data_IF_744745850527
#
_entry.id   IF_744745850527
#
_cell.length_a   1.000
_cell.length_b   1.000
_cell.length_c   1.000
_cell.angle_alpha   90.00
_cell.angle_beta   90.00
_cell.angle_gamma   90.00
#
_symmetry.space_group_name_H-M   'P 1'
#
loop_
_entity.id
_entity.type
_entity.pdbx_description
1 polymer ?
#
# COMPACT_ATOMS: atom_id res chain seq x y z
N UNK A 1 3.59 26.81 13.81
CA UNK A 1 3.20 25.98 12.68
C UNK A 1 2.55 25.08 12.70
N UNK A 2 0.95 24.71 12.58
CA UNK A 2 0.73 23.84 12.98
C UNK A 2 0.76 22.24 12.01
N UNK A 3 1.12 21.74 12.35
CA UNK A 3 1.21 20.07 11.63
C UNK A 3 0.17 20.11 11.06
N UNK A 4 -0.12 19.72 9.72
CA UNK A 4 -1.35 19.16 9.29
C UNK A 4 -1.07 17.91 8.84
N UNK A 5 -1.61 17.27 10.24
CA UNK A 5 -1.83 15.34 9.69
C UNK A 5 -2.18 15.06 8.60
N UNK A 6 -1.07 14.64 7.93
CA UNK A 6 -1.61 13.73 6.44
C UNK A 6 -2.84 13.11 6.28
N UNK A 7 -3.57 12.87 7.30
CA UNK A 7 -4.52 12.18 6.58
C UNK A 7 -6.37 13.11 6.26
N UNK A 8 -6.51 12.47 5.52
CA UNK A 8 -7.92 13.10 5.24
C UNK A 8 -9.18 12.63 5.70
N UNK A 9 -9.75 13.33 6.44
CA UNK A 9 -10.28 12.85 7.38
C UNK A 9 -11.54 12.82 6.87
N UNK A 10 -12.23 13.56 5.68
CA UNK A 10 -12.94 13.74 5.19
C UNK A 10 -13.74 12.33 4.19
N UNK A 11 -12.99 11.43 3.88
CA UNK A 11 -13.16 10.35 2.98
C UNK A 11 -13.47 8.91 4.00
N UNK A 12 -13.34 8.68 5.15
CA UNK A 12 -12.87 7.40 5.84
C UNK A 12 -14.63 6.78 5.89
N UNK A 13 -14.70 5.74 4.98
CA UNK A 13 -16.03 4.58 5.27
C UNK A 13 -16.30 4.23 6.51
N UNK A 14 -17.25 4.09 7.12
CA UNK A 14 -18.20 3.09 8.23
C UNK A 14 -17.13 2.41 8.56
N UNK A 15 -16.96 1.22 7.45
CA UNK A 15 -16.04 0.30 7.26
C UNK A 15 -14.76 0.56 7.83
N UNK A 16 -13.98 1.68 7.10
CA UNK A 16 -13.07 1.28 7.69
C UNK A 16 -12.84 2.07 9.11
N UNK A 17 -13.25 2.95 9.56
CA UNK A 17 -13.40 3.29 11.12
C UNK A 17 -13.42 2.11 11.84
N UNK A 18 -14.56 1.22 11.35
CA UNK A 18 -14.69 0.11 12.31
C UNK A 18 -13.84 -1.05 12.85
N UNK A 19 -12.78 -0.98 11.28
CA UNK A 19 -11.60 -1.11 11.35
C UNK A 19 -10.52 -1.03 12.04
N UNK A 20 -10.83 0.10 12.12
CA UNK A 20 -9.64 0.57 12.74
C UNK A 20 -10.01 0.78 14.25
N UNK A 21 -11.02 0.66 14.74
CA UNK A 21 -12.04 1.08 16.02
C UNK A 21 -11.71 -0.62 16.73
N UNK A 22 -12.10 -1.95 15.64
CA UNK A 22 -11.33 -2.66 15.72
C UNK A 22 -9.73 -3.40 16.33
N UNK A 23 -9.55 -2.82 15.56
CA UNK A 23 -7.68 -2.77 15.55
C UNK A 23 -7.60 -2.37 17.32
N UNK A 24 -8.42 -1.07 17.54
CA UNK A 24 -7.64 -0.22 18.83
C UNK A 24 -8.41 -1.31 19.78
N UNK A 25 -9.38 -1.81 19.09
CA UNK A 25 -9.97 -2.63 21.09
C UNK A 25 -9.80 -4.15 21.02
N UNK A 26 -8.90 -4.55 20.07
CA UNK A 26 -8.23 -6.26 19.75
C UNK A 26 -8.05 -6.38 21.45
N UNK A 27 -8.26 -7.50 21.71
CA UNK A 27 -7.77 -8.44 22.62
C UNK A 27 -6.82 -9.41 22.57
N UNK A 28 -6.07 -9.22 21.48
CA UNK A 28 -4.89 -9.97 21.27
C UNK A 28 -3.63 -8.86 20.98
N UNK A 29 -3.54 -8.13 22.20
CA UNK A 29 -2.30 -6.99 21.87
C UNK A 29 -0.38 -7.34 21.64
N UNK A 30 -0.87 -8.20 21.93
CA UNK A 30 0.53 -8.82 21.46
C UNK A 30 0.70 -8.97 19.79
N UNK A 31 -0.20 -9.60 19.38
CA UNK A 31 -0.39 -9.66 17.76
C UNK A 31 -0.47 -8.21 17.48
N UNK A 32 -1.10 -7.41 17.86
CA UNK A 32 -1.49 -6.05 17.05
C UNK A 32 -0.25 -4.98 17.20
N UNK A 33 -0.03 -4.86 18.55
CA UNK A 33 0.93 -3.82 18.98
C UNK A 33 2.78 -4.20 18.47
N UNK A 34 2.68 -5.74 18.26
CA UNK A 34 4.56 -6.24 17.65
C UNK A 34 4.83 -5.14 17.05
N UNK A 35 4.42 -4.17 16.02
CA UNK A 35 4.81 -3.07 15.13
C UNK A 35 4.63 -2.11 15.46
N UNK A 36 3.27 -1.89 16.65
CA UNK A 36 2.82 -0.56 16.86
C UNK A 36 1.77 0.01 15.83
N UNK A 37 0.92 -1.26 15.22
CA UNK A 37 -0.31 -1.14 14.37
C UNK A 37 -1.50 -0.34 15.25
N UNK A 38 -1.60 -0.80 16.39
CA UNK A 38 -2.69 -0.18 17.23
C UNK A 38 -2.58 1.72 17.57
N UNK A 39 -1.32 1.98 18.00
CA UNK A 39 -0.57 2.96 17.89
C UNK A 39 -0.57 3.91 16.98
N UNK A 40 -0.70 3.24 15.19
CA UNK A 40 -0.91 3.97 14.20
C UNK A 40 -2.45 4.15 14.41
N UNK A 41 -3.46 3.05 14.28
CA UNK A 41 -4.48 3.28 14.50
C UNK A 41 -5.39 4.09 15.25
N UNK A 42 -4.71 4.36 16.61
CA UNK A 42 -5.41 4.98 17.54
C UNK A 42 -5.19 6.73 16.76
N UNK A 43 -4.09 6.95 16.42
CA UNK A 43 -3.09 7.77 16.16
C UNK A 43 -4.57 8.30 15.01
N UNK A 44 -4.65 7.77 14.12
CA UNK A 44 -5.81 7.91 12.99
C UNK A 44 -7.38 8.28 13.20
N UNK A 45 -7.76 7.33 14.37
CA UNK A 45 -8.79 8.14 15.15
C UNK A 45 -9.07 9.42 15.82
N UNK A 46 -7.45 9.40 16.15
CA UNK A 46 -7.53 10.64 17.13
C UNK A 46 -7.37 12.05 16.13
N UNK A 47 -7.07 12.01 14.93
CA UNK A 47 -6.77 13.06 14.07
C UNK A 47 -8.31 13.50 13.44
N UNK A 48 -9.41 12.29 13.19
CA UNK A 48 -10.82 12.44 12.15
C UNK A 48 -11.45 12.75 13.78
N UNK A 49 -10.90 12.46 15.26
CA UNK A 49 -12.04 12.99 16.00
C UNK A 49 -11.70 14.23 16.08
N UNK A 50 -10.34 14.92 16.32
CA UNK A 50 -9.92 16.53 16.19
C UNK A 50 -10.35 16.93 15.06
N UNK A 51 -10.72 16.55 14.01
CA UNK A 51 -11.46 16.78 12.70
C UNK A 51 -13.28 16.88 12.80
N UNK A 52 -13.83 16.77 13.66
CA UNK A 52 -15.04 17.12 14.51
C UNK A 52 -15.92 15.61 13.62
N UNK A 53 -15.10 14.57 13.58
CA UNK A 53 -15.34 13.37 13.34
C UNK A 53 -16.14 12.72 14.70
N UNK A 54 -17.42 12.14 14.66
CA UNK A 54 -17.87 11.52 16.06
C UNK A 54 -18.12 9.62 15.45
N UNK A 55 -16.86 9.58 16.86
CA UNK A 55 -16.48 7.85 16.98
C UNK A 55 -17.93 7.14 17.69
N UNK A 56 -18.98 7.94 18.66
CA UNK A 56 -19.62 7.14 18.98
C UNK A 56 -20.73 6.42 18.33
N UNK A 57 -21.18 6.82 17.22
CA UNK A 57 -21.89 6.15 16.55
C UNK A 57 -21.23 4.38 16.15
N UNK A 58 -20.22 4.06 16.35
CA UNK A 58 -19.24 2.96 15.43
C UNK A 58 -19.05 2.08 16.72
N UNK A 59 -19.10 2.63 17.84
CA UNK A 59 -18.53 1.77 19.18
C UNK A 59 -19.63 2.09 20.17
N UNK A 60 -20.26 0.72 21.22
CA UNK A 60 -20.60 0.70 22.22
C UNK A 60 -19.91 1.22 23.43
N UNK A 61 -21.13 2.41 24.04
CA UNK A 61 -20.75 2.63 25.48
C UNK A 61 -19.54 2.56 25.66
N UNK A 62 -18.79 1.13 26.11
CA UNK A 62 -17.85 0.70 27.31
C UNK A 62 -16.73 0.77 26.36
N UNK A 63 -16.73 0.31 25.23
CA UNK A 63 -15.76 0.26 24.65
C UNK A 63 -15.22 1.61 24.19
N UNK A 64 -16.19 2.38 23.99
CA UNK A 64 -15.61 4.06 23.75
C UNK A 64 -15.31 5.27 24.42
N UNK A 65 -15.57 4.51 25.92
CA UNK A 65 -14.90 4.84 27.06
C UNK A 65 -13.57 4.54 27.39
N UNK A 66 -13.24 3.53 27.08
CA UNK A 66 -12.04 2.65 27.12
C UNK A 66 -10.94 3.29 25.96
N UNK A 67 -11.92 3.34 24.42
CA UNK A 67 -10.72 3.91 23.34
C UNK A 67 -11.06 5.61 24.03
N UNK A 68 -11.76 6.59 24.41
CA UNK A 68 -11.07 7.63 24.70
C UNK A 68 -9.94 7.62 25.85
N UNK A 69 -9.93 6.75 26.31
CA UNK A 69 -8.82 6.63 27.52
C UNK A 69 -7.06 6.37 26.44
N UNK A 70 -7.35 5.43 25.98
CA UNK A 70 -6.19 5.15 25.17
C UNK A 70 -6.03 6.46 23.91
N UNK A 71 -6.91 7.27 23.51
CA UNK A 71 -6.34 8.49 22.83
C UNK A 71 -6.09 9.41 23.66
N UNK A 72 -6.76 9.84 24.78
CA UNK A 72 -6.30 11.03 25.55
C UNK A 72 -4.68 10.31 26.06
N UNK A 73 -4.39 9.57 26.40
CA UNK A 73 -3.18 9.14 26.80
C UNK A 73 -2.36 9.62 25.61
N UNK A 74 -2.36 9.45 24.44
CA UNK A 74 -2.02 9.44 22.90
C UNK A 74 -1.86 10.87 23.45
N UNK A 75 -3.02 12.10 23.65
CA UNK A 75 -2.95 13.42 23.34
C UNK A 75 -1.54 14.29 24.62
N UNK A 76 -1.46 13.17 25.48
CA UNK A 76 -0.65 13.59 26.53
C UNK A 76 0.74 13.79 25.87
N UNK A 77 1.40 12.29 25.04
CA UNK A 77 2.46 12.00 24.06
C UNK A 77 2.66 13.66 24.12
N UNK A 78 3.81 14.33 24.08
CA UNK A 78 4.09 15.85 23.13
C UNK A 78 5.20 14.93 21.71
N UNK A 79 4.14 14.08 21.08
CA UNK A 79 5.27 14.17 19.40
C UNK A 79 5.45 14.84 19.35
N UNK A 80 6.29 15.98 19.67
CA UNK A 80 7.29 17.29 19.11
C UNK A 80 8.24 17.17 19.88
N UNK A 81 8.37 16.64 21.08
CA UNK A 81 9.25 16.30 22.37
C UNK A 81 10.31 15.21 21.77
N UNK A 82 9.35 14.37 21.10
CA UNK A 82 10.14 12.98 20.33
C UNK A 82 11.07 12.97 19.23
N UNK A 83 11.51 14.52 19.11
CA UNK A 83 13.17 14.76 18.83
C UNK A 83 14.13 14.20 19.53
N UNK A 84 14.09 12.47 18.85
CA UNK A 84 15.40 12.03 19.12
C UNK A 84 16.36 12.31 19.85
N UNK A 85 15.88 12.85 21.27
CA UNK A 85 16.64 13.18 22.65
C UNK A 85 16.72 11.71 23.70
N UNK A 86 17.46 11.41 23.17
CA UNK A 86 18.37 10.44 24.47
C UNK A 86 19.64 10.83 24.80
N UNK A 87 20.41 11.77 24.04
CA UNK A 87 21.45 12.14 24.34
C UNK A 87 21.68 13.25 23.68
N UNK A 88 22.52 14.62 24.30
CA UNK A 88 23.04 15.44 22.98
C UNK A 88 24.44 14.95 22.57
N UNK A 89 24.12 14.41 21.49
CA UNK A 89 25.90 13.75 20.61
C UNK A 89 25.09 13.63 18.97
N UNK A 90 26.21 14.77 18.05
CA UNK A 90 25.28 14.74 17.03
C UNK A 90 25.76 14.14 16.55
N UNK A 91 25.82 12.57 16.62
CA UNK A 91 26.02 11.36 15.70
C UNK A 91 24.58 11.04 15.57
N UNK A 92 23.91 11.50 15.11
CA UNK A 92 22.47 10.57 14.57
C UNK A 92 22.60 9.39 13.73
N UNK A 93 21.92 8.38 14.11
CA UNK A 93 21.44 6.98 13.21
C UNK A 93 19.80 6.83 13.78
N UNK A 94 19.24 7.55 12.54
CA UNK A 94 17.54 7.77 13.14
C UNK A 94 16.34 6.44 12.78
N UNK A 95 17.13 5.30 12.56
CA UNK A 95 16.64 3.86 12.29
C UNK A 95 16.84 3.04 12.67
N UNK A 96 16.55 2.18 13.99
CA UNK A 96 18.01 1.27 14.49
C UNK A 96 18.23 0.08 13.23
N UNK A 97 16.62 -0.09 12.53
CA UNK A 97 16.03 -0.92 11.54
C UNK A 97 17.72 -0.83 10.09
N UNK A 98 18.16 0.62 10.33
CA UNK A 98 18.82 0.56 9.21
C UNK A 98 20.64 0.65 9.70
N UNK A 99 21.26 0.97 10.89
CA UNK A 99 22.23 0.09 12.00
C UNK A 99 22.71 -0.58 11.17
N UNK A 100 24.02 -0.10 10.58
CA UNK A 100 24.99 -1.50 10.25
C UNK A 100 25.77 -2.39 11.14
N UNK A 101 26.06 -2.08 12.49
CA UNK A 101 26.47 -3.01 13.75
C UNK A 101 25.49 -4.07 14.44
N UNK A 102 23.95 -4.02 14.04
CA UNK A 102 23.24 -4.97 14.99
C UNK A 102 23.48 -6.27 14.38
N UNK A 103 24.09 -7.41 15.09
CA UNK A 103 24.16 -8.90 14.79
C UNK A 103 23.15 -9.98 14.66
N UNK A 104 22.00 -8.98 14.78
CA UNK A 104 21.02 -9.73 14.61
C UNK A 104 20.05 -9.46 12.98
N UNK A 105 20.51 -8.86 12.11
CA UNK A 105 20.69 -8.36 10.67
C UNK A 105 21.10 -9.25 9.85
N UNK A 106 20.48 -9.93 8.70
CA UNK A 106 21.16 -11.53 7.72
C UNK A 106 21.59 -10.20 7.09
N UNK A 107 23.23 -11.24 6.61
CA UNK A 107 23.62 -10.17 6.02
C UNK A 107 23.12 -9.46 4.46
N UNK A 108 22.61 -10.35 3.65
CA UNK A 108 21.99 -9.87 2.29
C UNK A 108 21.00 -8.28 2.86
N UNK A 109 20.95 -8.16 3.67
CA UNK A 109 19.76 -7.38 4.46
C UNK A 109 20.72 -5.75 4.51
N UNK A 110 21.73 -6.01 5.06
CA UNK A 110 23.22 -5.30 5.81
C UNK A 110 23.87 -5.03 4.04
N UNK A 111 23.56 -5.38 3.13
CA UNK A 111 24.44 -5.20 2.39
C UNK A 111 23.49 -3.78 1.41
N UNK A 112 22.24 -4.69 1.28
CA UNK A 112 21.31 -3.75 0.44
C UNK A 112 20.93 -2.63 1.08
N UNK A 113 20.96 -2.42 2.59
CA UNK A 113 20.89 -0.80 3.35
C UNK A 113 22.64 0.11 2.53
N UNK A 114 23.20 0.07 2.18
CA UNK A 114 24.12 0.25 1.43
C UNK A 114 23.65 1.66 0.60
N UNK A 115 22.46 0.86 -0.15
CA UNK A 115 21.47 1.61 -0.68
C UNK A 115 20.38 2.63 -0.59
N UNK A 116 19.52 2.17 0.43
CA UNK A 116 18.78 2.89 1.16
C UNK A 116 19.50 4.54 1.68
N UNK A 117 21.18 3.99 2.35
CA UNK A 117 21.78 5.31 2.74
C UNK A 117 21.87 6.17 1.63
N UNK A 118 21.91 5.61 0.19
CA UNK A 118 22.51 6.92 -0.79
C UNK A 118 21.39 7.73 -0.93
N UNK A 119 20.10 7.54 -1.00
CA UNK A 119 18.84 8.21 -1.37
C UNK A 119 18.58 9.27 -0.30
N UNK A 120 18.61 8.89 1.05
CA UNK A 120 18.11 9.59 2.35
C UNK A 120 16.80 9.27 2.32
N UNK A 121 16.05 10.42 3.37
CA UNK A 121 14.15 9.56 3.65
C UNK A 121 13.67 9.96 2.17
N UNK A 122 12.67 9.39 2.45
CA UNK A 122 11.42 9.99 1.41
C UNK A 122 10.91 11.36 1.55
N UNK A 123 10.36 12.29 0.95
CA UNK A 123 9.54 13.13 1.48
C UNK A 123 7.91 12.52 0.97
N UNK A 124 7.26 13.43 2.40
CA UNK A 124 6.00 13.19 2.63
C UNK A 124 4.99 12.98 1.11
N UNK A 125 5.06 13.96 0.79
CA UNK A 125 4.55 14.23 -0.65
C UNK A 125 4.50 12.69 -1.33
N UNK A 126 5.35 12.23 -1.49
CA UNK A 126 5.87 10.57 -2.15
C UNK A 126 5.22 9.45 -1.64
N UNK A 127 5.23 9.72 -0.10
CA UNK A 127 4.27 8.79 0.93
C UNK A 127 2.85 8.52 0.80
N UNK A 128 1.70 8.46 0.63
CA UNK A 128 0.24 8.20 0.62
C UNK A 128 -0.05 6.84 1.22
N UNK A 129 -1.18 7.35 2.00
CA UNK A 129 -1.78 5.99 2.24
C UNK A 129 -3.88 6.26 1.88
N UNK A 130 -4.19 5.47 0.95
CA UNK A 130 -5.03 4.97 0.34
C UNK A 130 -6.18 4.26 0.98
N UNK A 131 -7.46 4.77 2.00
CA UNK A 131 -8.19 3.61 2.34
C UNK A 131 -9.25 3.38 1.33
N UNK A 132 -10.18 2.60 1.39
CA UNK A 132 -10.72 1.89 0.36
C UNK A 132 -11.27 2.94 -0.91
N UNK A 133 -11.40 2.12 -1.90
CA UNK A 133 -11.68 2.71 -3.27
C UNK A 133 -12.39 3.99 -3.63
N UNK A 134 -13.16 4.22 -2.99
CA UNK A 134 -14.40 5.32 -2.76
C UNK A 134 -13.90 6.68 -2.44
N UNK A 135 -12.80 6.25 -1.14
CA UNK A 135 -11.85 7.82 -0.94
C UNK A 135 -11.41 8.17 -2.06
N UNK A 136 -11.00 7.75 -3.08
CA UNK A 136 -10.18 8.15 -4.14
C UNK A 136 -11.71 8.82 -5.21
N UNK A 137 -12.70 8.14 -4.97
CA UNK A 137 -14.14 9.04 -5.68
C UNK A 137 -14.45 10.33 -4.79
N UNK A 138 -14.64 10.29 -3.39
CA UNK A 138 -14.59 11.70 -3.02
C UNK A 138 -13.40 12.54 -2.37
N UNK A 139 -12.81 12.65 -3.70
CA UNK A 139 -11.71 13.68 -3.65
C UNK A 139 -12.56 14.82 -4.65
N UNK A 140 -12.66 15.87 -3.57
CA UNK A 140 -13.95 16.59 -4.28
C UNK A 140 -13.26 17.14 -5.67
N UNK A 141 -14.45 17.73 -6.20
CA UNK A 141 -13.99 18.50 -8.01
C UNK A 141 -13.99 19.94 -7.68
N UNK A 142 -13.98 20.89 -6.97
CA UNK A 142 -14.09 22.26 -7.21
C UNK A 142 -13.14 22.56 -5.80
N UNK A 143 -12.01 23.62 -7.27
CA UNK A 143 -10.98 24.45 -6.15
C UNK A 143 -11.32 25.27 -4.52
N UNK A 144 -12.09 26.08 -4.69
CA UNK A 144 -12.76 27.15 -3.35
C UNK A 144 -12.81 26.13 -2.16
N UNK A 145 -12.99 24.73 -1.97
CA UNK A 145 -13.30 23.96 -1.18
C UNK A 145 -11.99 23.33 -0.70
N UNK A 146 -10.90 23.39 -1.35
CA UNK A 146 -9.54 23.16 -0.82
C UNK A 146 -8.57 24.01 -0.49
N UNK A 147 -8.84 25.09 -0.32
CA UNK A 147 -7.55 26.17 -0.13
C UNK A 147 -7.65 26.17 1.52
N UNK A 148 -8.88 25.50 2.22
CA UNK A 148 -9.39 25.77 3.57
C UNK A 148 -8.87 24.52 4.31
N UNK A 149 -8.05 23.50 3.43
CA UNK A 149 -7.77 22.66 4.02
C UNK A 149 -6.67 21.88 3.93
N UNK A 150 -5.72 22.68 5.15
CA UNK A 150 -3.79 22.45 4.68
C UNK A 150 -3.65 21.04 4.51
N UNK A 151 -2.61 20.64 3.28
CA UNK A 151 -1.67 19.80 3.19
C UNK A 151 -2.59 18.48 2.95
N UNK A 152 -2.52 18.84 0.87
CA UNK A 152 -3.18 17.40 0.20
C UNK A 152 -2.49 17.06 -0.64
N UNK A 153 -2.19 15.39 -1.00
CA UNK A 153 -1.46 15.65 -1.98
C UNK A 153 -2.19 16.23 -3.76
N UNK A 154 -1.43 16.70 -3.98
CA UNK A 154 -1.28 17.89 -5.20
C UNK A 154 -1.00 17.12 -6.22
N UNK A 155 -0.75 15.76 -6.35
CA UNK A 155 -0.32 14.96 -7.56
C UNK A 155 -1.12 14.05 -7.80
N UNK A 156 -1.96 13.53 -6.73
CA UNK A 156 -3.72 12.61 -7.03
C UNK A 156 -4.40 13.62 -7.67
N UNK A 157 -4.40 14.70 -6.90
CA UNK A 157 -5.31 15.42 -7.32
C UNK A 157 -5.13 16.44 -8.49
N UNK A 158 -3.80 16.90 -9.29
CA UNK A 158 -3.45 17.18 -10.53
C UNK A 158 -3.86 16.45 -11.45
N UNK A 159 -3.44 14.51 -11.20
CA UNK A 159 -3.88 13.80 -12.10
C UNK A 159 -4.69 13.26 -12.59
N UNK A 160 -6.09 13.42 -11.45
CA UNK A 160 -7.35 13.29 -11.45
C UNK A 160 -8.11 14.44 -12.21
N UNK A 161 -7.83 15.38 -12.12
CA UNK A 161 -7.99 16.80 -12.90
C UNK A 161 -7.05 17.22 -14.10
N UNK A 162 -5.95 16.75 -14.72
CA UNK A 162 -5.27 17.37 -15.41
C UNK A 162 -5.67 15.73 -16.70
N UNK A 163 -6.24 14.69 -16.20
CA UNK A 163 -6.87 13.32 -17.32
C UNK A 163 -8.26 12.96 -16.75
N UNK A 164 -9.25 13.82 -17.37
CA UNK A 164 -10.37 13.17 -17.49
C UNK A 164 -10.56 11.99 -17.92
N UNK A 165 -11.02 11.35 -16.89
CA UNK A 165 -11.10 10.10 -17.36
C UNK A 165 -12.32 9.45 -18.64
N UNK A 166 -12.31 10.09 -19.46
CA UNK A 166 -12.90 10.55 -20.71
C UNK A 166 -12.08 10.89 -21.90
N UNK A 167 -10.49 10.65 -21.37
CA UNK A 167 -9.10 10.82 -22.37
C UNK A 167 -8.33 9.73 -22.19
N UNK A 168 -8.75 8.44 -21.47
CA UNK A 168 -7.84 7.17 -21.76
C UNK A 168 -8.38 6.19 -23.02
N UNK A 169 -7.79 6.07 -23.74
CA UNK A 169 -7.74 5.79 -24.72
C UNK A 169 -6.87 4.28 -24.91
N UNK A 170 -6.16 3.88 -24.06
CA UNK A 170 -5.34 2.49 -23.97
C UNK A 170 -6.33 1.02 -23.84
N UNK A 171 -5.53 0.20 -25.27
CA UNK A 171 -6.35 -0.97 -25.10
C UNK A 171 -5.97 -1.84 -24.01
N UNK A 172 -5.84 -1.08 -23.06
CA UNK A 172 -5.04 -2.25 -21.44
C UNK A 172 -5.28 -3.71 -21.86
N UNK A 173 -3.76 -3.82 -22.23
CA UNK A 173 -3.42 -5.36 -22.35
C UNK A 173 -2.99 -5.38 -21.56
N UNK A 174 -3.77 -6.76 -21.27
CA UNK A 174 -2.88 -7.87 -20.16
C UNK A 174 -2.25 -8.79 -20.60
N UNK A 175 -1.19 -8.89 -19.87
CA UNK A 175 -0.21 -10.20 -20.13
C UNK A 175 0.01 -10.86 -18.76
N UNK A 176 0.49 -12.40 -19.09
CA UNK A 176 1.19 -13.10 -18.04
C UNK A 176 2.72 -12.82 -18.15
N UNK A 177 3.69 -13.08 -17.07
CA UNK A 177 4.87 -12.85 -17.17
C UNK A 177 5.49 -13.94 -16.42
N UNK A 178 6.20 -14.87 -16.62
CA UNK A 178 7.01 -15.33 -15.64
C UNK A 178 8.17 -15.54 -15.07
N UNK A 179 8.37 -15.12 -14.21
CA UNK A 179 9.53 -14.37 -13.40
C UNK A 179 9.75 -13.94 -12.40
N UNK A 180 10.88 -13.14 -11.88
CA UNK A 180 10.83 -12.47 -10.28
C UNK A 180 10.87 -10.82 -10.59
N UNK A 181 10.41 -10.42 -9.60
CA UNK A 181 10.15 -8.73 -9.64
C UNK A 181 11.13 -7.67 -9.76
N UNK A 182 12.51 -7.88 -9.38
CA UNK A 182 13.87 -7.56 -10.07
C UNK A 182 14.28 -7.58 -10.58
N UNK A 183 13.44 -8.81 -11.74
CA UNK A 183 14.09 -8.88 -13.52
C UNK A 183 13.56 -8.48 -14.32
N UNK A 184 11.84 -8.51 -13.76
CA UNK A 184 10.74 -8.29 -14.59
C UNK A 184 10.46 -6.76 -15.04
N UNK A 185 11.17 -5.78 -13.55
CA UNK A 185 11.34 -4.39 -13.88
C UNK A 185 12.16 -3.88 -14.99
N UNK A 186 13.36 -4.48 -14.95
CA UNK A 186 13.93 -4.08 -15.77
C UNK A 186 13.73 -4.71 -17.22
N UNK A 187 13.26 -5.44 -17.51
CA UNK A 187 12.02 -5.73 -18.89
C UNK A 187 10.98 -4.93 -20.03
N UNK A 188 10.83 -4.19 -18.64
CA UNK A 188 9.63 -2.93 -19.00
C UNK A 188 10.73 -2.25 -19.88
N UNK A 189 9.99 -1.88 -21.21
CA UNK A 189 11.02 -0.78 -22.13
C UNK A 189 10.94 0.56 -21.53
N UNK A 190 12.11 1.02 -21.22
CA UNK A 190 12.89 2.45 -21.35
C UNK A 190 11.56 3.55 -21.20
N UNK A 191 11.81 4.56 -20.34
CA UNK A 191 10.87 6.04 -20.77
C UNK A 191 9.49 5.22 -20.29
N UNK A 192 8.82 4.13 -19.47
CA UNK A 192 7.58 4.01 -19.33
C UNK A 192 7.73 4.36 -18.01
N UNK A 193 6.23 4.64 -17.49
CA UNK A 193 6.09 4.33 -16.01
C UNK A 193 5.90 3.35 -15.70
N UNK A 194 6.20 2.86 -14.18
CA UNK A 194 5.94 1.34 -13.63
C UNK A 194 5.73 1.20 -12.17
N UNK A 195 4.11 0.72 -12.62
CA UNK A 195 3.83 1.04 -10.94
C UNK A 195 3.72 -0.83 -10.29
N UNK A 196 4.31 -1.14 -9.21
CA UNK A 196 4.40 -2.26 -8.80
C UNK A 196 3.37 -2.77 -7.71
N UNK A 197 2.87 -4.00 -7.90
CA UNK A 197 2.17 -4.08 -6.40
C UNK A 197 3.29 -5.08 -5.50
N UNK A 198 3.18 -4.82 -4.18
CA UNK A 198 4.10 -5.56 -3.50
C UNK A 198 2.67 -6.07 -2.33
N UNK A 199 3.27 -7.22 -2.23
CA UNK A 199 2.30 -8.07 -1.84
C UNK A 199 2.55 -8.46 -0.02
N UNK A 200 2.28 -7.08 0.75
CA UNK A 200 3.28 -6.53 1.75
C UNK A 200 2.40 -7.21 3.11
N UNK A 201 3.19 -7.52 4.06
CA UNK A 201 2.96 -7.31 5.48
C UNK A 201 2.39 -6.01 5.96
N UNK A 202 1.15 -6.88 6.37
CA UNK A 202 0.36 -5.46 6.93
C UNK A 202 0.51 -5.23 8.13
N UNK A 203 1.81 -5.37 9.30
CA UNK A 203 2.38 -5.32 10.30
C UNK A 203 3.57 -4.70 10.05
N UNK A 204 4.18 -5.19 9.25
CA UNK A 204 5.75 -5.05 9.37
C UNK A 204 6.71 -4.60 7.97
N UNK A 205 6.94 -3.52 7.99
CA UNK A 205 7.50 -3.04 7.44
C UNK A 205 8.45 -4.05 6.47
N UNK A 206 8.30 -4.21 5.31
CA UNK A 206 9.53 -5.01 4.00
C UNK A 206 9.30 -6.77 4.61
N UNK A 207 8.37 -6.90 5.72
CA UNK A 207 8.73 -7.87 6.23
C UNK A 207 9.53 -8.57 6.92
N UNK A 208 10.12 -9.75 6.33
CA UNK A 208 11.00 -10.56 7.04
C UNK A 208 12.87 -10.48 6.11
N UNK A 209 12.45 -9.11 6.06
CA UNK A 209 14.03 -8.55 4.95
C UNK A 209 15.07 -8.75 6.10
N UNK A 210 14.66 -8.02 7.21
CA UNK A 210 16.11 -8.20 8.12
C UNK A 210 16.71 -9.61 8.73
N UNK A 211 15.14 -10.55 8.72
CA UNK A 211 15.60 -11.58 8.67
C UNK A 211 16.56 -13.00 7.51
N UNK A 212 16.50 -12.11 6.30
CA UNK A 212 16.97 -12.88 5.10
C UNK A 212 16.26 -13.68 4.08
N UNK A 213 14.74 -13.26 4.81
CA UNK A 213 13.75 -13.84 4.06
C UNK A 213 13.54 -12.97 2.29
N UNK A 214 12.69 -14.49 1.72
CA UNK A 214 12.89 -13.76 -0.19
C UNK A 214 11.25 -14.29 -0.62
N UNK A 215 10.81 -13.85 0.02
CA UNK A 215 9.20 -13.78 -0.29
C UNK A 215 9.41 -12.44 -1.49
N UNK A 216 8.11 -11.87 -2.21
CA UNK A 216 8.29 -10.75 -3.11
C UNK A 216 8.53 -9.27 -2.47
N UNK A 217 8.18 -9.39 -1.38
CA UNK A 217 7.99 -8.23 -0.31
C UNK A 217 9.50 -7.85 -0.38
N UNK A 218 10.01 -8.82 0.41
CA UNK A 218 11.57 -8.68 0.59
C UNK A 218 12.51 -8.93 -0.09
N UNK A 219 12.19 -9.35 -1.41
CA UNK A 219 12.79 -9.17 -2.53
C UNK A 219 12.44 -7.97 -3.12
N UNK A 220 11.45 -7.04 -3.25
CA UNK A 220 11.70 -5.47 -3.43
C UNK A 220 12.43 -4.55 -2.51
N UNK A 221 12.92 -5.15 -1.12
CA UNK A 221 13.21 -4.21 -0.53
C UNK A 221 15.12 -4.54 -0.79
N UNK A 222 15.39 -5.67 -0.81
CA UNK A 222 16.74 -5.88 -0.99
C UNK A 222 17.15 -5.23 -2.10
N UNK A 223 16.40 -5.15 -3.87
CA UNK A 223 16.54 -4.01 -4.99
C UNK A 223 16.20 -3.18 -4.60
N UNK A 224 15.70 -2.15 -4.23
CA UNK A 224 15.18 -1.17 -3.95
C UNK A 224 15.40 -0.53 -2.49
N UNK A 225 15.33 0.93 -2.80
CA UNK A 225 15.20 1.73 -1.68
C UNK A 225 13.65 1.60 -0.94
N UNK A 226 12.80 0.92 -1.23
CA UNK A 226 11.75 0.89 -0.55
C UNK A 226 11.65 0.51 0.85
N UNK A 227 12.67 0.18 1.37
CA UNK A 227 12.69 -0.44 2.90
C UNK A 227 12.74 1.13 3.37
N UNK A 228 13.64 2.40 2.68
CA UNK A 228 13.09 3.04 3.88
C UNK A 228 11.94 4.39 3.78
N UNK A 229 11.51 3.94 2.74
CA UNK A 229 9.71 4.37 2.18
C UNK A 229 9.13 3.84 3.44
N UNK A 230 9.22 2.70 3.27
CA UNK A 230 8.55 2.08 4.52
C UNK A 230 8.57 2.08 6.25
N UNK A 231 10.11 2.20 6.33
CA UNK A 231 10.57 3.33 7.82
C UNK A 231 10.21 4.73 7.66
N UNK A 232 9.85 5.51 6.53
CA UNK A 232 9.21 6.69 7.00
C UNK A 232 8.00 6.52 7.02
N UNK A 233 7.42 5.80 6.74
CA UNK A 233 5.58 5.61 6.95
C UNK A 233 5.22 5.26 8.25
N UNK A 234 6.45 4.20 8.71
CA UNK A 234 6.40 3.96 10.46
C UNK A 234 6.94 5.48 11.37
N UNK A 235 8.04 5.64 10.84
CA UNK A 235 8.09 6.82 11.75
C UNK A 235 7.60 8.47 11.49
N UNK A 236 8.02 8.94 10.45
CA UNK A 236 7.66 10.13 9.67
C UNK A 236 5.43 10.20 9.70
N UNK A 237 4.91 8.94 9.55
CA UNK A 237 3.56 8.97 8.82
C UNK A 237 2.98 8.87 10.74
N UNK A 238 3.16 7.54 10.85
CA UNK A 238 2.85 6.58 12.00
C UNK A 238 3.27 6.65 13.34
N UNK A 239 4.42 7.74 13.74
CA UNK A 239 5.27 8.24 15.12
C UNK A 239 5.39 6.84 15.52
N UNK A 240 6.17 5.78 15.00
CA UNK A 240 6.90 4.46 15.33
C UNK A 240 6.05 3.52 15.40
N UNK A 241 5.01 3.85 14.86
CA UNK A 241 3.69 2.34 14.74
C UNK A 241 3.48 1.80 13.11
N UNK A 242 3.12 1.00 12.94
CA UNK A 242 3.14 0.89 11.37
C UNK A 242 2.08 -0.31 11.03
N UNK A 243 0.98 0.03 9.89
CA UNK A 243 0.00 -0.74 9.94
C UNK A 243 -0.70 -0.35 8.01
N UNK A 244 -0.88 -0.96 7.20
CA UNK A 244 -1.33 -1.00 5.92
C UNK A 244 -2.96 -1.30 6.22
N UNK A 245 -3.77 0.00 6.07
CA UNK A 245 -5.66 -0.11 6.20
C UNK A 245 -6.21 -1.62 5.92
N UNK A 246 -6.69 -2.32 6.55
CA UNK A 246 -7.41 -3.41 6.18
C UNK A 246 -8.36 -3.24 4.80
N UNK A 247 -8.76 -2.23 4.61
CA UNK A 247 -9.59 -2.07 2.78
C UNK A 247 -9.04 -1.04 2.28
N UNK A 248 -7.50 -0.92 2.48
CA UNK A 248 -6.61 0.39 1.64
C UNK A 248 -5.29 -0.47 1.25
N UNK A 249 -4.36 0.51 1.27
CA UNK A 249 -2.78 0.58 0.85
C UNK A 249 -2.13 1.64 1.25
N UNK A 250 -0.69 1.58 0.90
CA UNK A 250 0.17 2.44 1.13
C UNK A 250 0.36 2.53 -0.26
N UNK A 251 0.95 4.00 -0.74
CA UNK A 251 1.37 4.15 -2.45
C UNK A 251 3.35 5.42 -2.08
N UNK A 252 3.75 4.16 -2.98
CA UNK A 252 5.19 5.26 -2.50
C UNK A 252 5.60 5.49 -3.83
N UNK A 253 6.00 6.58 -3.90
CA UNK A 253 5.99 7.36 -5.98
C UNK A 253 7.60 7.14 -5.52
N UNK A 254 8.24 7.20 -6.91
CA UNK A 254 9.83 7.30 -7.34
C UNK A 254 10.79 6.40 -6.26
N UNK A 255 10.04 4.89 -5.93
CA UNK A 255 11.17 4.20 -5.44
C UNK A 255 12.33 3.82 -6.99
N UNK A 256 13.55 3.80 -6.09
CA UNK A 256 14.95 3.47 -7.15
C UNK A 256 15.21 1.76 -6.84
N UNK A 257 14.79 0.82 -8.13
CA UNK A 257 14.99 -0.16 -8.35
C UNK A 257 16.86 -0.36 -8.92
N UNK A 258 17.03 -1.19 -8.29
CA UNK A 258 18.37 -1.64 -8.98
C UNK A 258 18.56 -3.20 -9.51
N UNK A 259 19.61 -3.07 -10.49
CA UNK A 259 19.58 -4.42 -11.34
C UNK A 259 20.38 -5.60 -10.69
N UNK A 260 20.17 -6.56 -10.13
CA UNK A 260 20.70 -7.55 -9.32
C UNK A 260 22.14 -7.93 -9.95
N UNK A 261 22.59 -7.70 -10.91
CA UNK A 261 24.35 -7.78 -11.54
C UNK A 261 25.19 -6.86 -11.77
N UNK A 262 24.34 -5.92 -11.87
CA UNK A 262 25.05 -4.87 -12.20
C UNK A 262 25.20 -3.47 -11.65
N UNK A 263 24.19 -3.40 -10.55
CA UNK A 263 24.01 -2.26 -9.25
C UNK A 263 24.02 -1.07 -9.96
N UNK A 264 24.67 -0.38 -11.24
CA UNK A 264 24.95 0.61 -11.95
C UNK A 264 23.49 1.42 -12.21
N UNK A 265 22.79 0.25 -13.35
CA UNK A 265 21.62 0.09 -13.92
C UNK A 265 20.14 0.29 -12.59
N UNK A 266 19.72 2.02 -13.34
CA UNK A 266 18.73 2.14 -11.86
C UNK A 266 17.30 2.16 -12.83
N UNK A 267 15.99 1.92 -12.35
CA UNK A 267 14.74 2.11 -12.49
C UNK A 267 14.10 2.59 -11.76
N UNK A 268 13.45 3.94 -11.92
CA UNK A 268 12.46 4.56 -11.27
C UNK A 268 11.18 3.92 -11.11
N UNK A 269 10.38 3.45 -10.48
CA UNK A 269 9.15 3.01 -10.23
C UNK A 269 8.25 3.19 -8.96
N UNK A 270 7.25 2.80 -8.92
CA UNK A 270 6.04 2.97 -7.90
C UNK A 270 5.33 2.42 -7.14
N UNK A 271 5.32 1.96 -5.98
CA UNK A 271 5.09 0.42 -5.21
C UNK A 271 3.68 0.67 -4.55
N UNK A 272 2.69 0.12 -5.02
CA UNK A 272 1.31 -0.08 -4.02
C UNK A 272 1.68 -1.38 -3.19
N UNK A 273 1.74 -0.74 -1.63
CA UNK A 273 2.14 -2.00 -0.65
C UNK A 273 0.67 -1.99 0.07
N UNK A 274 -0.24 -3.25 -0.39
CA UNK A 274 -1.20 -4.17 0.01
C UNK A 274 -1.03 -5.60 0.49
N UNK A 275 -1.55 -5.35 1.51
CA UNK A 275 -1.46 -7.02 2.69
C UNK A 275 -3.03 -7.64 2.42
N UNK A 276 -2.55 -8.67 1.46
CA UNK A 276 -4.24 -9.84 1.93
C UNK A 276 -4.36 -10.85 3.44
N UNK A 277 -4.98 -10.70 3.80
CA UNK A 277 -5.83 -11.47 4.85
C UNK A 277 -4.90 -13.06 4.92
N UNK A 278 -4.03 -13.47 6.24
CA UNK A 278 -2.94 -13.98 6.52
C UNK A 278 -4.29 -15.40 6.87
N UNK A 279 -4.34 -16.23 6.04
CA UNK A 279 -5.50 -17.33 6.36
C UNK A 279 -4.68 -18.33 7.58
N UNK A 280 -3.25 -18.09 7.67
CA UNK A 280 -2.98 -19.22 8.53
C UNK A 280 -3.28 -18.37 10.27
N UNK A 281 -3.76 -17.46 10.23
CA UNK A 281 -4.05 -16.57 11.56
C UNK A 281 -2.91 -16.34 12.35
N UNK A 282 -1.89 -16.47 11.85
CA UNK A 282 -0.45 -16.67 12.90
C UNK A 282 0.00 -15.27 12.74
N UNK A 283 0.28 -14.51 11.50
CA UNK A 283 1.08 -13.67 11.43
C UNK A 283 0.18 -12.19 10.83
N UNK A 284 -0.95 -12.32 10.95
CA UNK A 284 -2.44 -10.89 10.38
C UNK A 284 -2.61 -9.92 11.74
N UNK A 285 -2.09 -8.76 11.21
CA UNK A 285 -2.89 -7.53 11.90
C UNK A 285 -4.25 -7.73 11.95
N UNK A 286 -5.00 -7.98 11.22
CA UNK A 286 -6.47 -8.34 10.80
C UNK A 286 -6.81 -9.61 10.92
N UNK A 287 -7.73 -9.79 12.21
CA UNK A 287 -8.58 -11.45 12.40
C UNK A 287 -9.23 -11.60 10.63
N UNK A 288 -8.51 -12.56 9.70
CA UNK A 288 -8.99 -13.25 8.81
C UNK A 288 -10.43 -13.38 9.33
N UNK A 289 -11.86 -12.89 8.51
CA UNK A 289 -13.30 -13.47 8.87
C UNK A 289 -13.79 -14.84 8.60
N UNK A 290 -14.38 -15.21 9.31
CA UNK A 290 -14.66 -17.08 9.55
C UNK A 290 -15.33 -17.25 8.32
N UNK A 291 -15.94 -16.49 7.45
CA UNK A 291 -16.88 -16.92 6.17
C UNK A 291 -15.82 -16.78 4.80
N UNK A 292 -15.37 -17.26 4.27
CA UNK A 292 -14.88 -17.60 2.53
C UNK A 292 -15.46 -16.39 2.08
N UNK A 293 -16.97 -16.13 1.83
CA UNK A 293 -17.14 -15.13 0.91
C UNK A 293 -17.54 -13.36 2.16
N UNK A 294 -17.56 -13.47 2.78
CA UNK A 294 -16.60 -12.32 3.58
C UNK A 294 -14.93 -12.10 3.51
N UNK A 295 -14.04 -12.78 3.58
CA UNK A 295 -12.72 -12.73 3.18
C UNK A 295 -12.92 -12.13 1.73
N UNK A 296 -13.81 -13.10 0.59
CA UNK A 296 -13.55 -12.37 -0.82
C UNK A 296 -13.98 -11.58 -0.91
N UNK A 297 -15.04 -10.94 -0.22
CA UNK A 297 -16.01 -9.28 -0.25
C UNK A 297 -15.20 -8.42 0.21
N UNK A 298 -14.21 -8.92 1.33
CA UNK A 298 -13.13 -7.50 1.92
C UNK A 298 -11.72 -7.61 1.16
N UNK A 299 -11.69 -8.69 0.81
CA UNK A 299 -10.34 -8.72 -0.33
C UNK A 299 -10.47 -8.24 -1.47
N UNK A 300 -12.13 -8.08 -2.54
CA UNK A 300 -12.70 -7.29 -3.56
C UNK A 300 -12.20 -6.02 -3.24
N UNK A 301 -12.42 -4.98 -2.05
CA UNK A 301 -12.71 -3.85 -1.79
C UNK A 301 -10.83 -3.59 -1.77
N UNK A 302 -10.29 -4.06 -1.08
CA UNK A 302 -8.51 -3.81 -0.68
C UNK A 302 -8.01 -3.72 -2.36
N UNK A 303 -8.28 -4.68 -3.20
CA UNK A 303 -8.11 -4.73 -4.60
C UNK A 303 -8.04 -3.51 -5.47
N UNK A 304 -9.86 -3.30 -5.26
CA UNK A 304 -10.27 -2.46 -6.07
C UNK A 304 -9.57 -1.24 -5.59
N UNK A 305 -8.99 -0.59 -4.33
CA UNK A 305 -8.39 0.13 -3.80
C UNK A 305 -6.97 -0.14 -4.55
N UNK A 306 -6.10 -0.61 -4.66
CA UNK A 306 -4.93 -1.32 -4.98
C UNK A 306 -4.78 -0.74 -6.64
N UNK A 307 -6.09 -0.96 -7.71
CA UNK A 307 -6.21 -0.77 -8.45
C UNK A 307 -6.20 1.17 -8.61
N UNK A 308 -7.25 1.60 -7.90
CA UNK A 308 -8.08 2.92 -7.71
C UNK A 308 -6.88 3.72 -7.53
N UNK A 309 -6.10 3.26 -6.46
CA UNK A 309 -4.31 4.11 -6.11
C UNK A 309 -3.70 4.04 -7.46
N UNK A 310 -3.06 2.94 -8.00
CA UNK A 310 -2.20 2.89 -9.50
C UNK A 310 -2.89 4.09 -10.36
N UNK A 311 -4.42 3.71 -10.43
CA UNK A 311 -5.12 4.77 -11.68
C UNK A 311 -5.00 6.15 -11.41
N UNK A 312 -4.96 6.66 -9.77
CA UNK A 312 -4.85 7.89 -9.58
C UNK A 312 -3.57 8.30 -9.49
N UNK A 313 -2.56 7.69 -9.53
CA UNK A 313 -1.04 7.97 -10.03
C UNK A 313 -0.34 7.56 -11.05
N UNK A 314 -1.35 6.86 -12.27
CA UNK A 314 -0.52 7.01 -13.38
C UNK A 314 -0.26 8.38 -14.05
N UNK A 315 0.91 8.73 -14.83
CA UNK A 315 1.04 9.58 -15.58
C UNK A 315 0.42 10.07 -16.46
N UNK A 316 -0.03 10.95 -17.39
CA UNK A 316 -0.73 11.32 -18.72
C UNK A 316 -2.22 10.55 -18.83
N UNK A 317 -2.57 10.25 -20.25
CA UNK A 317 -3.87 9.17 -20.19
C UNK A 317 -3.38 7.76 -19.86
N UNK A 318 -2.10 8.04 -18.86
CA UNK A 318 -1.75 6.04 -18.59
C UNK A 318 -1.32 5.75 -19.85
N UNK A 319 -1.10 6.15 -20.93
CA UNK A 319 -0.68 5.15 -21.86
C UNK A 319 0.94 4.72 -22.11
N UNK A 320 1.95 5.32 -21.37
CA UNK A 320 2.87 4.59 -20.86
C UNK A 320 3.22 3.77 -19.82
N UNK A 321 1.77 3.88 -18.85
CA UNK A 321 2.28 2.91 -17.70
C UNK A 321 2.23 1.16 -17.64
N UNK A 322 2.69 0.97 -17.14
CA UNK A 322 2.71 -0.40 -16.61
C UNK A 322 2.77 -1.11 -15.61
N UNK A 323 1.27 -1.88 -15.09
CA UNK A 323 1.07 -2.25 -14.00
C UNK A 323 1.97 -3.59 -13.72
N UNK A 324 2.40 -3.69 -12.91
CA UNK A 324 2.82 -5.46 -12.37
C UNK A 324 2.18 -5.15 -11.29
N UNK A 325 0.94 -6.45 -11.49
CA UNK A 325 0.12 -7.24 -10.14
C UNK A 325 0.51 -8.85 -10.14
N UNK A 326 0.11 -9.49 -9.22
CA UNK A 326 0.26 -11.21 -9.29
C UNK A 326 -0.91 -11.62 -8.21
N UNK A 327 0.07 -12.50 -7.99
CA UNK A 327 -0.56 -13.73 -6.90
C UNK A 327 -0.25 -13.59 -5.95
N UNK A 328 -1.12 -12.17 -5.09
CA UNK A 328 -1.00 -11.62 -3.93
C UNK A 328 -1.86 -12.19 -2.64
N UNK A 329 -1.46 -12.45 -1.78
CA UNK A 329 -1.64 -13.26 -0.71
C UNK A 329 -1.47 -15.26 -0.79
N UNK A 330 -1.28 -15.38 -2.27
CA UNK A 330 -1.47 -16.72 -2.42
C UNK A 330 0.10 -17.79 -2.10
N UNK A 331 0.93 -17.60 -1.28
CA UNK A 331 1.87 -17.57 -0.60
C UNK A 331 2.28 -18.18 0.51
N UNK A 332 2.70 -17.29 1.59
CA UNK A 332 2.87 -17.19 3.26
C UNK A 332 1.06 -17.02 3.86
N UNK A 333 0.59 -16.27 3.37
CA UNK A 333 -1.10 -16.18 3.66
C UNK A 333 -2.07 -16.88 3.03
N UNK A 334 -1.69 -17.91 2.41
CA UNK A 334 -2.55 -19.26 2.15
C UNK A 334 -3.66 -18.82 1.09
N UNK A 335 -3.92 -17.67 0.41
CA UNK A 335 -5.33 -17.44 -0.39
C UNK A 335 -5.24 -18.15 -1.35
N UNK A 336 -6.67 -18.35 -1.56
CA UNK A 336 -7.00 -19.57 -2.78
C UNK A 336 -6.75 -18.66 -4.46
N UNK A 337 -5.68 -19.48 -4.94
CA UNK A 337 -4.83 -18.77 -6.24
C UNK A 337 -6.64 -18.31 -6.89
N UNK A 338 -7.75 -19.47 -7.32
CA UNK A 338 -8.73 -19.06 -7.99
C UNK A 338 -9.80 -17.98 -7.62
N UNK A 339 -9.87 -17.46 -6.44
CA UNK A 339 -10.21 -16.54 -5.70
C UNK A 339 -9.48 -15.36 -6.20
N UNK A 340 -8.35 -15.19 -5.97
CA UNK A 340 -7.87 -13.78 -6.14
C UNK A 340 -7.71 -13.76 -7.74
N UNK A 341 -7.22 -14.73 -8.91
CA UNK A 341 -7.52 -14.41 -10.28
C UNK A 341 -8.78 -13.72 -10.79
N UNK A 342 -9.54 -14.07 -10.03
CA UNK A 342 -11.12 -14.14 -10.40
C UNK A 342 -11.42 -12.53 -9.85
N UNK A 343 -10.96 -12.29 -8.85
CA UNK A 343 -10.88 -10.86 -8.26
C UNK A 343 -9.97 -10.02 -8.97
N UNK A 344 -9.41 -10.30 -9.31
CA UNK A 344 -8.48 -9.22 -10.20
C UNK A 344 -9.21 -9.15 -11.53
N UNK A 345 -9.73 -9.87 -12.23
CA UNK A 345 -10.66 -10.33 -13.92
C UNK A 345 -11.69 -9.86 -13.67
N UNK A 346 -12.44 -9.51 -12.55
CA UNK A 346 -13.82 -8.83 -11.79
C UNK A 346 -13.37 -7.67 -12.18
N UNK A 347 -12.81 -7.19 -11.02
CA UNK A 347 -11.98 -5.76 -11.01
C UNK A 347 -11.45 -5.04 -12.01
N UNK A 348 -10.52 -5.67 -12.95
CA UNK A 348 -10.22 -4.93 -14.48
C UNK A 348 -11.25 -4.96 -15.25
N UNK A 349 -12.40 -5.75 -15.43
CA UNK A 349 -13.31 -5.52 -16.34
C UNK A 349 -14.46 -4.47 -16.03
N UNK A 350 -14.43 -4.32 -14.21
CA UNK A 350 -15.60 -2.84 -13.96
C UNK A 350 -15.27 -2.02 -14.96
N UNK A 351 -16.37 -1.25 -15.12
CA UNK A 351 -16.25 0.45 -15.58
C UNK A 351 -14.94 1.25 -14.78
N UNK A 352 -14.68 2.39 -15.90
CA UNK A 352 -13.13 2.64 -15.02
C UNK A 352 -14.81 4.10 -14.40
N UNK A 353 -15.34 3.85 -15.01
CA UNK A 353 -16.63 5.64 -14.53
C UNK A 353 -17.75 4.93 -15.25
N UNK A 354 -18.71 4.60 -14.20
CA UNK A 354 -20.28 4.32 -14.51
C UNK A 354 -20.88 5.21 -16.57
N UNK A 355 -19.87 6.44 -16.12
CA UNK A 355 -20.63 7.15 -17.48
C UNK A 355 -20.07 7.09 -18.97
N UNK A 356 -18.86 6.01 -18.65
CA UNK A 356 -17.87 5.73 -19.83
C UNK A 356 -17.97 4.33 -20.22
N UNK A 357 -17.86 4.09 -21.30
CA UNK A 357 -17.90 2.20 -21.89
C UNK A 357 -16.24 2.24 -22.03
N UNK A 358 -15.62 2.08 -21.02
CA UNK A 358 -14.07 2.20 -20.79
C UNK A 358 -14.50 1.35 -19.34
N UNK A 359 -12.90 0.39 -19.36
CA UNK A 359 -13.03 -0.58 -18.29
C UNK A 359 -11.93 -0.26 -17.54
N UNK A 360 -11.91 -0.62 -16.24
CA UNK A 360 -10.25 -0.10 -15.59
C UNK A 360 -9.16 -0.57 -15.84
N UNK A 361 -8.90 -1.88 -16.52
CA UNK A 361 -7.51 -2.26 -17.57
C UNK A 361 -7.67 -0.59 -18.18
N UNK A 362 -8.03 -0.35 -18.46
CA UNK A 362 -7.83 0.92 -19.71
C UNK A 362 -6.78 2.09 -19.26
N UNK A 363 -7.04 2.01 -17.98
CA UNK A 363 -5.86 2.94 -17.52
C UNK A 363 -4.68 2.67 -17.49
N UNK A 364 -4.07 1.74 -18.08
CA UNK A 364 -2.82 1.04 -18.51
C UNK A 364 -2.56 1.02 -19.88
N UNK A 365 -1.29 0.98 -19.82
CA UNK A 365 -0.68 0.38 -21.11
C UNK A 365 -0.75 -0.87 -21.27
N UNK A 366 -0.09 -1.21 -20.38
CA UNK A 366 0.15 -2.95 -20.32
C UNK A 366 0.06 -3.38 -18.70
N UNK A 367 -0.77 -4.31 -17.97
CA UNK A 367 -1.14 -4.93 -16.87
C UNK A 367 -0.19 -6.42 -16.89
N UNK A 368 1.01 -6.35 -16.32
CA UNK A 368 1.89 -7.82 -16.01
C UNK A 368 0.90 -8.40 -14.60
N UNK A 369 0.87 -9.67 -15.00
CA UNK A 369 0.49 -10.53 -14.20
C UNK A 369 1.47 -11.73 -13.71
N UNK A 370 2.72 -10.89 -12.58
CA UNK A 370 3.75 -11.42 -12.79
C UNK A 370 4.14 -12.88 -11.57
N UNK A 371 4.56 -14.07 -12.23
CA UNK A 371 4.24 -15.18 -11.02
C UNK A 371 5.69 -16.03 -11.46
N UNK A 372 6.34 -16.37 -10.40
CA UNK A 372 7.46 -17.49 -10.56
C UNK A 372 7.07 -18.82 -11.22
N UNK A 373 5.66 -18.73 -10.80
CA UNK A 373 4.93 -19.93 -10.97
C UNK A 373 3.96 -19.89 -12.45
N UNK A 374 4.18 -21.18 -13.39
CA UNK A 374 3.46 -21.17 -14.41
C UNK A 374 1.64 -21.15 -14.27
N UNK A 375 1.59 -22.69 -13.17
CA UNK A 375 0.60 -22.70 -12.73
C UNK A 375 -0.62 -21.57 -12.32
N UNK A 376 -0.23 -20.91 -11.83
CA UNK A 376 -0.43 -19.34 -11.23
C UNK A 376 -0.80 -18.25 -11.90
N UNK A 377 0.14 -18.60 -13.05
CA UNK A 377 -0.16 -18.06 -14.69
C UNK A 377 -1.43 -18.38 -15.48
N UNK A 378 -1.36 -20.09 -15.72
CA UNK A 378 -2.60 -20.39 -16.45
C UNK A 378 -4.03 -20.55 -15.92
N UNK A 379 -4.14 -20.28 -14.20
CA UNK A 379 -4.96 -20.09 -13.43
C UNK A 379 -5.73 -18.56 -13.67
N UNK A 380 -4.77 -17.60 -14.24
CA UNK A 380 -5.18 -16.37 -13.67
C UNK A 380 -5.38 -15.75 -15.92
N UNK A 381 -4.66 -16.69 -16.52
CA UNK A 381 -5.09 -16.68 -18.11
C UNK A 381 -6.81 -17.12 -18.27
N UNK A 382 -7.05 -18.41 -17.79
CA UNK A 382 -8.49 -19.14 -17.51
C UNK A 382 -9.45 -18.29 -16.93
N UNK A 383 -9.27 -17.53 -15.44
CA UNK A 383 -10.05 -16.08 -15.58
C UNK A 383 -10.15 -14.94 -16.27
N UNK A 384 -9.33 -14.59 -16.78
CA UNK A 384 -9.47 -13.50 -17.57
C UNK A 384 -10.15 -13.86 -18.62
N UNK A 385 -9.89 -15.03 -19.20
CA UNK A 385 -10.65 -15.48 -20.48
C UNK A 385 -12.32 -15.70 -20.16
N UNK A 386 -12.59 -15.92 -19.01
CA UNK A 386 -14.19 -16.13 -18.45
C UNK A 386 -14.45 -14.76 -18.27
N UNK A 387 -13.73 -13.62 -17.98
CA UNK A 387 -13.84 -12.21 -17.80
C UNK A 387 -14.40 -11.70 -18.81
N UNK A 388 -13.25 -11.61 -20.17
CA UNK A 388 -13.08 -10.74 -21.22
C UNK A 388 -13.57 -11.31 -22.39
N UNK A 389 -13.41 -12.45 -22.46
CA UNK A 389 -13.59 -13.13 -23.41
C UNK A 389 -12.04 -13.84 -24.56
N UNK A 390 -12.09 -14.61 -25.01
CA UNK A 390 -10.62 -15.72 -25.44
C UNK A 390 -9.74 -14.58 -25.90
N UNK A 391 -8.10 -14.62 -26.20
CA UNK A 391 -7.41 -13.89 -26.85
C UNK A 391 -7.09 -12.64 -26.23
N UNK A 392 -7.77 -12.30 -24.76
CA UNK A 392 -7.39 -10.70 -24.12
C UNK A 392 -6.08 -11.17 -23.49
N UNK A 393 -5.37 -11.98 -22.69
CA UNK A 393 -4.18 -12.49 -22.43
C UNK A 393 -2.98 -12.93 -23.54
N UNK A 394 -2.13 -12.08 -23.28
CA UNK A 394 -1.08 -12.70 -24.19
C UNK A 394 0.14 -13.17 -23.15
N UNK A 395 1.13 -14.60 -23.42
CA UNK A 395 2.05 -14.77 -22.46
C UNK A 395 3.52 -14.57 -23.32
N UNK A 396 3.95 -13.55 -22.23
CA UNK A 396 5.25 -13.19 -22.21
C UNK A 396 6.46 -13.21 -21.82
#
# INVERSE_FOLDING_TARGET
MSSSSFISSLSLYEENIESLVKLCLSKNRDRVDMHGGRKAALQYLLHIQSAGFDLSSFINLKDFEKLKEEINKLKELDFYKKKFDEHRDDTYEQYWELTSHSNRIHPIAKNARQIINKYGHFPLEQLKVYFNAKQIDNIPSSKEHFESCGSFDDDARDNMLKYPIAQRQNKGQINTKQGRIEKAIFDVPSGKQIIVLDFADERMPGGLFLYGASTQEETICYHSNAYGALLDFKYQCFDGGFMIPEFGCLYIKNVKFFKPTQHIEERTVDIVAAACYDLTREHGLYEAPSSSERIEANTQKKLETVIASAQANTEENGSDTYLIIGPIGCGAFQNPIQTIVKLWAKILSQPLNNSLNTQKRHAFEHIWFLSGKTDKLITFEKACAEAFGCDIVQRL
#
